data_IF_291566560684
#
_entry.id   IF_291566560684
#
_cell.length_a   1.000
_cell.length_b   1.000
_cell.length_c   1.000
_cell.angle_alpha   90.00
_cell.angle_beta   90.00
_cell.angle_gamma   90.00
#
_symmetry.space_group_name_H-M   'P 1'
#
loop_
_entity.id
_entity.type
_entity.pdbx_description
1 polymer ?
#
# COMPACT_ATOMS: atom_id res chain seq x y z
N UNK A 1 -19.52 -20.64 -42.35
CA UNK A 1 -18.89 -21.01 -41.38
C UNK A 1 -18.90 -19.97 -40.32
N UNK A 2 -19.55 -20.13 -39.49
CA UNK A 2 -19.70 -19.60 -37.64
C UNK A 2 -18.16 -19.76 -37.28
N UNK A 3 -17.46 -18.50 -37.43
CA UNK A 3 -15.81 -18.74 -36.17
C UNK A 3 -17.01 -18.66 -34.96
N UNK A 4 -17.00 -20.06 -34.49
CA UNK A 4 -17.21 -20.06 -33.23
C UNK A 4 -16.01 -19.30 -31.90
N UNK A 5 -16.77 -18.29 -31.66
CA UNK A 5 -16.03 -17.31 -30.68
C UNK A 5 -15.54 -18.40 -29.57
N UNK A 6 -14.08 -19.15 -29.49
CA UNK A 6 -14.02 -20.12 -28.25
C UNK A 6 -14.14 -19.15 -27.10
N UNK A 7 -14.76 -19.87 -26.18
CA UNK A 7 -15.22 -19.51 -24.99
C UNK A 7 -14.33 -19.11 -24.21
N UNK A 8 -14.37 -17.56 -23.82
CA UNK A 8 -13.06 -17.24 -22.98
C UNK A 8 -12.82 -17.91 -21.96
N UNK A 9 -11.82 -18.62 -21.12
CA UNK A 9 -11.46 -19.65 -20.17
C UNK A 9 -10.57 -19.02 -19.71
N UNK A 10 -11.17 -17.97 -18.73
CA UNK A 10 -10.57 -17.10 -17.21
C UNK A 10 -9.49 -18.25 -16.35
N UNK A 11 -9.89 -19.19 -16.34
CA UNK A 11 -9.00 -20.19 -15.21
C UNK A 11 -8.18 -20.71 -16.22
N UNK A 12 -7.74 -20.69 -17.60
CA UNK A 12 -6.56 -21.12 -18.49
C UNK A 12 -5.49 -20.15 -18.01
N UNK A 13 -6.09 -19.30 -18.50
CA UNK A 13 -5.47 -17.58 -18.58
C UNK A 13 -5.03 -17.53 -16.85
N UNK A 14 -5.56 -17.27 -16.06
CA UNK A 14 -4.59 -17.14 -14.77
C UNK A 14 -3.66 -17.57 -14.30
N UNK A 15 -3.80 -19.78 -14.73
CA UNK A 15 -3.14 -20.53 -14.47
C UNK A 15 -1.74 -20.23 -15.11
N UNK A 16 -2.05 -19.88 -16.71
CA UNK A 16 -0.71 -19.15 -17.30
C UNK A 16 0.05 -18.30 -17.08
N UNK A 17 -0.97 -17.34 -16.18
CA UNK A 17 -0.11 -16.02 -15.59
C UNK A 17 0.57 -16.55 -14.81
N UNK A 18 0.31 -17.53 -13.68
CA UNK A 18 0.51 -17.79 -12.83
C UNK A 18 1.53 -18.39 -12.73
N UNK A 19 1.70 -19.36 -13.39
CA UNK A 19 2.79 -20.74 -13.67
C UNK A 19 3.88 -19.66 -14.35
N UNK A 20 3.93 -18.98 -15.14
CA UNK A 20 4.81 -17.85 -15.70
C UNK A 20 5.96 -17.29 -14.96
N UNK A 21 5.60 -17.40 -13.42
CA UNK A 21 5.81 -16.32 -12.30
C UNK A 21 6.81 -15.11 -12.81
N UNK A 22 6.38 -14.58 -14.16
CA UNK A 22 7.16 -13.05 -14.42
C UNK A 22 6.16 -12.05 -13.45
N UNK A 23 5.30 -12.28 -13.14
CA UNK A 23 4.78 -11.31 -12.84
C UNK A 23 4.26 -9.82 -14.04
N UNK A 24 3.56 -8.94 -13.43
CA UNK A 24 3.09 -8.02 -14.67
C UNK A 24 4.32 -7.12 -15.37
N UNK A 25 5.46 -7.34 -14.55
CA UNK A 25 7.03 -6.40 -14.98
C UNK A 25 7.29 -7.73 -16.17
N UNK A 26 7.04 -8.56 -15.92
CA UNK A 26 7.37 -9.64 -16.97
C UNK A 26 6.33 -9.38 -17.95
N UNK A 27 5.05 -9.44 -18.19
CA UNK A 27 4.58 -9.16 -19.71
C UNK A 27 4.93 -7.82 -19.92
N UNK A 28 5.09 -6.86 -19.12
CA UNK A 28 5.70 -5.38 -19.95
C UNK A 28 7.04 -5.72 -20.36
N UNK A 29 7.86 -6.20 -20.08
CA UNK A 29 9.49 -6.94 -20.43
C UNK A 29 9.33 -7.66 -21.71
N UNK A 30 8.12 -7.97 -22.02
CA UNK A 30 7.78 -8.72 -22.84
C UNK A 30 7.58 -8.12 -24.19
N UNK A 31 7.26 -7.03 -24.07
CA UNK A 31 6.58 -5.52 -25.06
C UNK A 31 4.95 -6.03 -25.36
N UNK A 32 4.73 -6.03 -24.27
CA UNK A 32 2.67 -6.25 -24.78
C UNK A 32 2.15 -5.30 -25.12
N UNK A 33 1.95 -5.33 -25.66
CA UNK A 33 0.93 -3.88 -26.41
C UNK A 33 -1.10 -3.40 -25.65
N UNK A 34 -1.40 -4.88 -25.42
CA UNK A 34 -2.63 -4.69 -24.95
C UNK A 34 -2.72 -6.00 -23.69
N UNK A 35 -3.20 -5.57 -22.52
CA UNK A 35 -3.57 -6.27 -21.17
C UNK A 35 -4.34 -7.33 -21.39
N UNK A 36 -4.12 -8.50 -20.53
CA UNK A 36 -4.62 -9.72 -20.49
C UNK A 36 -6.33 -9.41 -20.06
N UNK A 37 -6.92 -10.22 -20.49
CA UNK A 37 -8.40 -10.02 -19.96
C UNK A 37 -8.62 -10.30 -18.58
N UNK A 38 -7.74 -10.72 -17.95
CA UNK A 38 -7.83 -11.29 -16.71
C UNK A 38 -7.23 -9.91 -15.73
N UNK A 39 -6.67 -9.20 -16.24
CA UNK A 39 -6.51 -7.47 -15.53
C UNK A 39 -7.60 -6.48 -16.17
N UNK A 40 -8.53 -6.72 -16.95
CA UNK A 40 -9.92 -5.81 -17.31
C UNK A 40 -10.61 -5.92 -16.22
N UNK A 41 -10.97 -4.33 -15.62
CA UNK A 41 -12.02 -3.88 -14.88
C UNK A 41 -13.27 -3.61 -15.87
N UNK A 42 -14.24 -4.78 -15.48
CA UNK A 42 -15.84 -4.38 -16.07
C UNK A 42 -16.36 -3.52 -15.55
N UNK A 43 -16.18 -2.88 -14.55
CA UNK A 43 -16.80 -1.52 -13.98
C UNK A 43 -16.06 -0.24 -14.95
N UNK A 44 -14.42 -0.60 -14.67
CA UNK A 44 -13.95 0.85 -15.93
C UNK A 44 -14.46 1.06 -17.08
N UNK A 45 -14.05 -0.34 -17.54
CA UNK A 45 -15.31 -0.06 -19.10
C UNK A 45 -16.65 0.66 -19.01
N UNK A 46 -17.22 -0.10 -18.18
CA UNK A 46 -18.76 0.82 -18.02
C UNK A 46 -18.55 2.43 -17.85
N UNK A 47 -18.18 2.87 -16.74
CA UNK A 47 -17.59 3.96 -16.50
C UNK A 47 -17.10 4.96 -17.41
N UNK A 48 -16.08 4.71 -18.63
CA UNK A 48 -16.09 5.14 -19.86
C UNK A 48 -16.55 4.61 -21.08
N UNK A 49 -17.95 4.14 -21.09
CA UNK A 49 -19.02 3.94 -21.96
C UNK A 49 -19.67 5.09 -21.42
N UNK A 50 -19.90 5.28 -20.64
CA UNK A 50 -21.31 6.22 -19.98
C UNK A 50 -20.82 7.75 -19.79
N UNK A 51 -19.43 7.56 -19.74
CA UNK A 51 -18.31 9.23 -19.15
C UNK A 51 -17.24 9.11 -20.49
N UNK A 52 -17.25 9.28 -21.63
CA UNK A 52 -16.28 9.75 -21.77
C UNK A 52 -15.43 10.43 -21.03
N UNK A 53 -13.67 10.03 -21.15
CA UNK A 53 -12.92 10.76 -19.65
C UNK A 53 -12.21 12.31 -20.03
N UNK A 54 -13.55 13.18 -21.11
CA UNK A 54 -13.93 14.70 -21.11
C UNK A 54 -14.50 14.96 -20.34
N UNK A 55 -15.22 14.38 -19.50
CA UNK A 55 -16.24 15.03 -18.50
C UNK A 55 -16.16 14.32 -17.07
N UNK A 56 -14.87 14.08 -16.23
CA UNK A 56 -15.11 14.25 -15.24
C UNK A 56 -14.80 15.92 -15.40
N UNK A 57 -15.53 16.29 -14.01
CA UNK A 57 -15.51 17.25 -13.47
C UNK A 57 -14.41 17.64 -13.11
N UNK A 58 -13.39 18.82 -13.88
CA UNK A 58 -12.19 19.09 -13.38
C UNK A 58 -12.43 19.39 -11.95
N UNK A 59 -11.40 19.04 -11.34
CA UNK A 59 -11.57 19.77 -9.87
C UNK A 59 -11.30 20.77 -9.52
N UNK A 60 -12.16 21.75 -10.11
CA UNK A 60 -12.32 22.90 -9.35
C UNK A 60 -13.01 22.99 -8.35
N UNK A 61 -12.51 22.19 -7.53
CA UNK A 61 -13.13 22.40 -6.06
C UNK A 61 -12.40 22.30 -5.12
N UNK A 62 -11.58 23.23 -4.92
CA UNK A 62 -10.50 23.59 -4.14
C UNK A 62 -10.85 23.04 -2.17
N UNK A 63 -11.91 21.91 -2.34
CA UNK A 63 -12.17 21.66 -0.84
C UNK A 63 -11.56 20.72 -0.02
N UNK A 64 -11.07 19.86 -0.82
CA UNK A 64 -10.65 18.78 -0.01
C UNK A 64 -9.04 18.19 -0.17
N UNK A 65 -8.29 18.06 0.94
CA UNK A 65 -7.23 17.67 0.81
C UNK A 65 -7.07 16.76 2.29
N UNK A 66 -6.07 16.04 1.96
CA UNK A 66 -5.78 14.77 2.95
C UNK A 66 -5.12 15.84 4.05
N UNK A 67 -6.06 15.85 5.67
CA UNK A 67 -4.58 16.64 6.49
C UNK A 67 -3.60 16.37 6.47
N UNK A 68 -2.51 16.82 6.74
CA UNK A 68 -0.93 16.88 7.17
C UNK A 68 -0.78 17.58 8.73
N UNK A 69 0.07 15.99 9.13
CA UNK A 69 0.54 16.62 10.45
C UNK A 69 1.95 16.17 10.56
N UNK A 70 2.21 17.65 10.86
CA UNK A 70 4.05 17.66 11.92
C UNK A 70 4.22 16.81 13.27
N UNK A 71 4.97 15.68 13.13
CA UNK A 71 5.10 14.79 14.54
C UNK A 71 6.39 15.19 15.01
N UNK A 72 6.68 16.67 14.77
CA UNK A 72 8.24 17.08 15.20
C UNK A 72 8.54 16.86 16.58
N UNK A 73 9.52 16.50 17.18
CA UNK A 73 9.71 15.83 18.76
C UNK A 73 8.88 14.90 19.14
N UNK A 74 7.95 14.13 18.59
CA UNK A 74 6.80 13.07 19.35
C UNK A 74 7.66 11.83 19.56
N UNK A 75 8.74 11.49 18.45
CA UNK A 75 9.65 10.43 18.42
C UNK A 75 10.22 10.36 18.98
N UNK A 76 11.08 11.67 19.47
CA UNK A 76 12.61 11.74 20.03
C UNK A 76 12.00 12.54 21.14
N UNK A 77 10.82 12.10 21.65
CA UNK A 77 10.15 12.91 22.88
C UNK A 77 10.80 14.50 23.57
N UNK A 78 11.22 14.90 22.66
CA UNK A 78 11.68 16.70 22.80
C UNK A 78 10.33 17.44 22.39
N UNK A 79 9.12 17.20 22.40
CA UNK A 79 8.19 17.78 22.74
C UNK A 79 7.74 18.39 23.92
N UNK A 80 6.85 19.73 23.95
CA UNK A 80 6.18 19.73 24.96
C UNK A 80 5.05 19.29 25.13
N UNK A 81 4.11 19.39 26.40
CA UNK A 81 3.11 19.21 26.69
C UNK A 81 1.78 19.51 25.71
N UNK A 82 2.05 21.00 25.31
CA UNK A 82 0.87 21.56 24.53
C UNK A 82 1.30 21.40 23.11
N UNK A 83 2.37 20.89 22.25
CA UNK A 83 2.69 20.52 21.29
C UNK A 83 2.01 19.35 21.07
N UNK A 84 2.72 18.30 22.00
CA UNK A 84 1.61 17.06 22.33
C UNK A 84 -0.02 16.90 22.14
N UNK A 85 -0.89 17.76 23.12
CA UNK A 85 -1.97 17.98 22.59
C UNK A 85 -2.44 18.33 21.60
N UNK A 86 -2.19 19.29 21.23
CA UNK A 86 -2.24 20.09 19.58
C UNK A 86 -2.34 18.82 18.37
N UNK A 87 -1.10 17.76 18.73
CA UNK A 87 -1.04 16.35 17.64
C UNK A 87 -2.04 15.48 17.75
N UNK A 88 -2.46 15.22 19.54
CA UNK A 88 -3.28 14.34 19.32
C UNK A 88 -4.86 15.06 18.55
N UNK A 89 -5.07 16.35 19.20
CA UNK A 89 -6.26 16.61 18.39
C UNK A 89 -6.32 16.82 17.11
N UNK A 90 -5.15 17.19 16.50
CA UNK A 90 -4.78 16.93 15.10
C UNK A 90 -5.36 15.48 14.37
N UNK A 91 -4.59 14.53 14.86
CA UNK A 91 -4.33 13.12 14.64
C UNK A 91 -6.00 12.51 15.38
N UNK A 92 -6.98 13.14 16.30
CA UNK A 92 -8.32 12.34 16.68
C UNK A 92 -9.17 13.48 15.32
N UNK A 93 -9.27 14.66 14.93
CA UNK A 93 -9.79 15.19 13.99
C UNK A 93 -9.83 14.66 12.58
N UNK A 94 -8.35 14.06 11.78
CA UNK A 94 -8.18 13.25 10.66
C UNK A 94 -8.70 12.04 10.96
N UNK A 95 -8.32 11.40 11.93
CA UNK A 95 -9.43 9.86 12.16
C UNK A 95 -10.83 9.99 12.04
N UNK A 96 -11.24 10.72 12.47
CA UNK A 96 -12.94 10.91 12.63
C UNK A 96 -13.52 11.80 11.69
N UNK A 97 -12.67 12.52 10.30
CA UNK A 97 -13.57 12.91 9.17
C UNK A 97 -12.92 12.24 8.29
N UNK A 98 -11.66 11.80 8.02
CA UNK A 98 -10.91 11.38 6.87
C UNK A 98 -10.48 9.60 7.19
N UNK A 99 -9.94 8.95 8.18
CA UNK A 99 -9.63 7.75 8.71
C UNK A 99 -8.06 7.58 7.49
N UNK A 100 -7.71 9.14 6.81
CA UNK A 100 -6.46 8.85 6.11
C UNK A 100 -5.67 10.55 7.14
N UNK A 101 -4.57 10.41 6.92
CA UNK A 101 -3.69 11.74 6.78
C UNK A 101 -2.11 11.88 6.30
N UNK A 102 -1.58 12.64 6.11
CA UNK A 102 0.16 12.68 5.95
C UNK A 102 0.62 13.42 7.10
N UNK A 103 1.84 12.37 7.10
CA UNK A 103 2.56 12.97 8.33
C UNK A 103 3.94 13.26 8.18
N UNK A 104 4.83 14.41 8.42
CA UNK A 104 5.87 15.00 8.54
C UNK A 104 6.81 15.04 9.38
N UNK A 105 8.11 15.29 9.90
CA UNK A 105 8.62 15.48 10.43
C UNK A 105 9.04 14.17 11.87
N UNK A 106 8.19 13.02 11.06
CA UNK A 106 8.03 12.00 12.02
C UNK A 106 9.25 11.17 12.39
N UNK A 107 10.67 11.61 12.14
CA UNK A 107 12.29 11.10 12.85
C UNK A 107 12.55 10.15 11.86
N UNK A 108 11.58 9.25 10.85
CA UNK A 108 12.32 8.44 9.84
C UNK A 108 13.48 9.33 8.59
N UNK A 109 14.40 9.34 8.90
CA UNK A 109 15.65 10.00 7.94
C UNK A 109 15.02 9.82 6.29
N UNK A 110 14.77 10.94 5.58
CA UNK A 110 14.45 11.03 3.88
C UNK A 110 14.80 10.05 3.28
N UNK A 111 16.83 10.29 3.19
CA UNK A 111 17.46 8.60 2.58
C UNK A 111 17.39 7.22 3.03
N UNK A 112 16.27 6.97 4.27
CA UNK A 112 15.68 5.69 4.72
C UNK A 112 14.94 5.40 3.59
N UNK A 113 13.88 6.17 3.30
CA UNK A 113 12.76 6.38 2.77
C UNK A 113 13.10 6.38 1.19
N UNK A 114 14.02 7.58 1.15
CA UNK A 114 14.76 6.87 -0.44
C UNK A 114 14.67 5.47 -1.39
N UNK A 115 15.85 5.17 -0.04
CA UNK A 115 16.53 3.99 -0.51
C UNK A 115 15.51 3.28 -0.27
N UNK A 116 14.57 3.07 0.38
CA UNK A 116 13.31 1.80 0.28
C UNK A 116 12.88 1.82 -1.13
N UNK A 117 12.43 2.68 -1.48
CA UNK A 117 11.56 2.75 -2.52
C UNK A 117 12.68 2.18 -3.49
N UNK A 118 13.81 2.65 -3.82
CA UNK A 118 15.05 2.27 -4.44
C UNK A 118 15.43 0.92 -4.30
N UNK A 119 15.16 0.55 -3.31
CA UNK A 119 15.61 -0.77 -2.88
C UNK A 119 14.09 -1.88 -3.50
N UNK A 120 12.84 -1.73 -3.29
CA UNK A 120 12.03 -2.34 -3.85
C UNK A 120 11.57 -2.37 -5.44
N UNK A 121 12.56 -1.53 -5.81
CA UNK A 121 12.52 -1.12 -7.44
C UNK A 121 13.93 -1.71 -8.50
N UNK A 122 15.08 -1.88 -7.64
CA UNK A 122 16.40 -2.78 -7.84
C UNK A 122 15.80 -4.15 -7.28
N UNK A 123 15.00 -4.90 -6.49
CA UNK A 123 14.16 -6.19 -6.25
C UNK A 123 13.45 -6.63 -7.62
N UNK A 124 12.71 -5.45 -8.21
CA UNK A 124 11.52 -6.28 -9.27
C UNK A 124 12.41 -5.72 -10.63
N UNK A 125 13.30 -5.25 -10.57
CA UNK A 125 13.80 -5.28 -12.20
C UNK A 125 15.01 -6.10 -12.39
N UNK A 126 15.50 -6.69 -11.08
CA UNK A 126 16.24 -8.44 -11.27
C UNK A 126 15.60 -9.04 -12.13
N UNK A 127 16.83 -9.61 -13.03
CA UNK A 127 16.35 -11.02 -13.77
C UNK A 127 14.90 -11.80 -13.07
N UNK A 128 14.12 -12.26 -14.09
CA UNK A 128 13.18 -12.89 -13.85
C UNK A 128 13.38 -14.21 -12.78
N UNK A 129 14.87 -14.92 -13.16
CA UNK A 129 15.27 -16.37 -12.53
C UNK A 129 15.14 -15.76 -11.20
N UNK A 130 15.81 -14.64 -10.31
CA UNK A 130 15.93 -14.39 -9.15
C UNK A 130 14.58 -14.07 -8.53
N UNK A 131 13.57 -13.59 -9.25
CA UNK A 131 12.55 -13.19 -8.46
C UNK A 131 11.52 -14.42 -8.47
N UNK A 132 11.74 -15.64 -9.60
CA UNK A 132 11.54 -16.88 -9.22
C UNK A 132 11.72 -17.92 -8.09
N UNK A 133 13.24 -17.68 -7.95
CA UNK A 133 13.07 -18.17 -6.65
C UNK A 133 12.41 -18.58 -5.15
N UNK A 134 11.89 -16.76 -4.97
CA UNK A 134 10.89 -16.78 -3.93
C UNK A 134 9.47 -16.60 -4.26
N UNK A 135 9.32 -16.72 -5.55
CA UNK A 135 7.97 -16.63 -6.17
C UNK A 135 6.69 -17.38 -5.21
N UNK A 136 5.94 -17.41 -4.26
CA UNK A 136 4.99 -18.26 -3.67
C UNK A 136 3.55 -17.61 -3.70
N UNK A 137 2.74 -18.66 -3.20
CA UNK A 137 1.57 -18.17 -3.43
C UNK A 137 1.46 -19.47 -1.39
N UNK A 138 2.50 -19.75 -0.98
CA UNK A 138 2.73 -19.58 0.07
C UNK A 138 2.60 -19.13 1.50
N UNK A 139 1.33 -18.95 1.59
CA UNK A 139 1.41 -17.29 3.08
C UNK A 139 1.52 -17.52 4.16
N UNK A 140 2.29 -18.72 4.18
CA UNK A 140 2.82 -19.29 5.57
C UNK A 140 4.73 -18.83 5.80
N UNK A 141 4.96 -18.79 4.21
CA UNK A 141 6.51 -18.00 3.79
C UNK A 141 6.76 -16.47 4.76
N UNK A 142 7.82 -16.30 5.19
CA UNK A 142 7.67 -14.94 5.81
C UNK A 142 8.33 -13.78 4.73
N UNK A 143 8.68 -14.50 3.94
CA UNK A 143 9.61 -13.43 2.76
C UNK A 143 9.17 -14.69 0.91
N UNK A 144 8.44 -14.01 0.56
CA UNK A 144 7.58 -14.22 -0.81
C UNK A 144 7.44 -13.15 -1.75
N UNK A 145 7.53 -13.47 -3.19
CA UNK A 145 6.93 -12.58 -4.35
C UNK A 145 5.44 -13.01 -4.57
N UNK A 146 5.01 -12.23 -5.32
CA UNK A 146 3.81 -12.67 -5.83
C UNK A 146 3.35 -11.68 -6.59
N UNK A 147 2.54 -11.64 -7.94
CA UNK A 147 1.38 -10.84 -7.99
C UNK A 147 0.17 -11.42 -7.65
N UNK A 148 -1.07 -10.63 -6.89
CA UNK A 148 -2.32 -10.48 -6.50
C UNK A 148 -2.60 -11.67 -5.96
N UNK A 149 -2.50 -11.23 -4.18
CA UNK A 149 -2.60 -12.62 -3.05
C UNK A 149 -3.86 -12.64 -3.32
N UNK A 150 -5.05 -12.50 -4.09
CA UNK A 150 -6.27 -13.04 -4.24
C UNK A 150 -6.67 -13.31 -6.01
N UNK A 151 -4.99 -13.92 -6.67
CA UNK A 151 -5.52 -13.94 -8.38
C UNK A 151 -6.90 -14.69 -8.42
N UNK A 152 -7.09 -15.93 -7.36
CA UNK A 152 -7.76 -17.10 -8.44
C UNK A 152 -9.47 -16.71 -7.52
N UNK A 153 -9.94 -15.66 -6.86
CA UNK A 153 -10.60 -15.02 -5.83
C UNK A 153 -11.13 -14.07 -7.14
N UNK A 154 -10.31 -12.92 -7.09
CA UNK A 154 -10.96 -11.79 -7.37
C UNK A 154 -11.64 -11.75 -8.97
N UNK A 155 -12.34 -11.20 -9.13
CA UNK A 155 -12.90 -10.64 -10.39
C UNK A 155 -12.46 -10.30 -11.57
N UNK A 156 -11.33 -9.18 -11.24
CA UNK A 156 -10.26 -8.84 -12.13
C UNK A 156 -8.61 -9.14 -11.28
N UNK A 157 -7.51 -9.11 -11.74
CA UNK A 157 -6.11 -9.09 -11.42
C UNK A 157 -6.13 -7.48 -11.75
N UNK A 158 -5.55 -7.28 -10.07
CA UNK A 158 -4.80 -6.18 -10.27
C UNK A 158 -3.46 -5.94 -10.79
N UNK A 159 -2.94 -4.47 -11.47
CA UNK A 159 -1.78 -4.19 -12.58
C UNK A 159 -0.51 -4.01 -11.33
N UNK A 160 0.07 -5.02 -10.50
CA UNK A 160 0.77 -4.62 -9.47
C UNK A 160 1.82 -5.93 -9.57
N UNK A 161 2.80 -5.98 -9.09
CA UNK A 161 3.71 -6.91 -8.67
C UNK A 161 4.28 -6.67 -7.06
N UNK A 162 4.19 -7.87 -6.02
CA UNK A 162 4.63 -7.59 -4.80
C UNK A 162 5.37 -8.42 -4.20
N UNK A 163 6.16 -7.53 -3.27
CA UNK A 163 7.29 -8.16 -2.51
C UNK A 163 6.75 -7.86 -0.82
N UNK A 164 6.21 -9.32 -0.64
CA UNK A 164 6.00 -9.48 1.04
C UNK A 164 7.17 -9.84 1.80
N UNK A 165 6.81 -9.04 3.29
CA UNK A 165 8.48 -9.27 4.04
C UNK A 165 7.53 -9.44 5.33
N UNK A 166 7.20 -10.32 6.51
CA UNK A 166 7.07 -10.29 8.03
C UNK A 166 7.73 -10.33 8.73
N UNK A 167 8.16 -8.85 8.90
CA UNK A 167 9.25 -8.51 10.08
C UNK A 167 8.79 -8.58 11.29
N UNK A 168 8.02 -8.66 11.93
CA UNK A 168 7.26 -8.81 13.16
C UNK A 168 6.17 -9.46 13.78
N UNK A 169 6.03 -10.35 14.44
CA UNK A 169 7.09 -10.64 15.56
C UNK A 169 8.50 -11.36 15.22
N UNK A 170 8.60 -12.07 14.96
CA UNK A 170 9.39 -12.74 14.40
C UNK A 170 10.31 -12.45 12.67
N UNK A 171 11.14 -11.50 13.00
CA UNK A 171 11.73 -11.54 11.70
C UNK A 171 11.98 -12.38 11.05
N UNK A 172 12.70 -12.35 9.33
CA UNK A 172 13.38 -13.53 8.60
C UNK A 172 14.70 -13.78 8.65
N UNK A 173 15.18 -14.89 8.12
CA UNK A 173 16.15 -15.50 8.30
C UNK A 173 16.77 -13.91 7.36
N UNK A 174 18.30 -13.55 7.65
CA UNK A 174 18.95 -12.52 6.78
C UNK A 174 18.94 -13.25 5.29
N UNK A 175 19.02 -14.52 5.58
CA UNK A 175 19.23 -15.19 3.66
C UNK A 175 17.65 -15.24 3.10
N UNK A 176 16.65 -14.85 3.79
CA UNK A 176 15.58 -14.88 3.16
C UNK A 176 15.45 -13.87 2.69
N UNK A 177 15.82 -12.69 2.92
CA UNK A 177 15.54 -11.40 2.60
C UNK A 177 16.48 -11.19 1.07
N UNK A 178 15.72 -10.61 -0.20
CA UNK A 178 16.46 -10.30 -1.27
C UNK A 178 17.39 -9.71 -1.07
N UNK A 179 18.80 -10.11 -1.42
CA UNK A 179 20.02 -9.21 -1.17
C UNK A 179 20.29 -7.85 -1.80
N UNK A 180 19.63 -7.56 -2.47
CA UNK A 180 19.49 -6.13 -3.02
C UNK A 180 18.70 -5.04 -2.32
N UNK A 181 17.92 -5.72 -1.55
CA UNK A 181 17.12 -4.56 -0.94
C UNK A 181 16.84 -4.86 1.14
N UNK A 182 17.78 -6.17 1.24
CA UNK A 182 18.06 -6.59 2.64
C UNK A 182 18.28 -5.94 3.55
N UNK A 183 19.03 -4.54 3.16
CA UNK A 183 19.63 -3.89 4.58
C UNK A 183 18.22 -2.90 4.54
N UNK A 184 18.40 -2.34 3.16
CA UNK A 184 17.23 -0.95 3.88
C UNK A 184 15.97 -1.49 4.16
N UNK A 185 15.54 -2.60 4.04
CA UNK A 185 13.80 -3.08 4.41
C UNK A 185 14.36 -3.23 5.69
N UNK A 186 15.10 -3.94 6.24
CA UNK A 186 15.71 -3.87 8.11
C UNK A 186 15.66 -2.90 8.19
N UNK A 187 16.64 -1.64 8.21
CA UNK A 187 16.63 -0.25 8.73
C UNK A 187 15.09 0.27 8.70
N UNK A 188 14.84 0.33 7.90
CA UNK A 188 13.14 0.78 7.69
C UNK A 188 12.25 0.05 8.09
N UNK A 189 12.28 -1.43 8.18
CA UNK A 189 11.36 -1.53 9.45
C UNK A 189 11.59 -1.64 10.86
N UNK A 190 12.62 -1.33 11.25
CA UNK A 190 12.81 -0.48 12.77
C UNK A 190 12.37 0.88 12.89
N UNK A 191 12.88 1.94 12.32
CA UNK A 191 12.28 3.56 12.25
C UNK A 191 11.19 3.14 12.17
N UNK A 192 10.53 2.57 11.27
CA UNK A 192 8.60 2.28 10.93
C UNK A 192 8.05 1.34 12.05
N UNK A 193 8.46 0.17 12.76
CA UNK A 193 8.09 0.37 13.74
C UNK A 193 8.27 1.24 14.87
N UNK A 194 9.33 1.85 15.41
CA UNK A 194 9.18 3.00 16.41
C UNK A 194 8.22 4.06 15.92
N UNK A 195 8.20 4.34 14.58
CA UNK A 195 7.33 4.93 14.55
C UNK A 195 5.59 4.87 14.44
N UNK A 196 5.17 3.34 14.43
CA UNK A 196 4.31 2.75 14.48
C UNK A 196 3.63 3.04 16.03
N UNK A 197 4.99 2.32 17.01
CA UNK A 197 4.00 2.86 18.62
C UNK A 197 4.25 4.26 18.70
N UNK A 198 4.83 4.84 18.13
CA UNK A 198 3.90 6.65 18.47
C UNK A 198 3.02 7.16 18.35
N UNK A 199 2.52 6.40 16.67
CA UNK A 199 0.93 6.39 16.36
C UNK A 199 0.19 5.74 17.36
N UNK A 200 0.53 4.24 17.57
CA UNK A 200 -0.53 4.06 18.47
C UNK A 200 -0.58 4.49 20.27
N UNK A 201 0.39 5.20 20.28
CA UNK A 201 0.34 6.27 21.63
C UNK A 201 -0.83 7.22 21.45
N UNK A 202 -0.17 8.20 20.49
CA UNK A 202 -1.11 9.06 19.81
C UNK A 202 -2.66 9.05 19.74
N UNK A 203 -2.80 8.01 19.13
CA UNK A 203 -4.21 7.42 18.67
C UNK A 203 -4.54 6.79 20.42
N UNK A 204 -4.33 6.11 21.15
CA UNK A 204 -4.76 6.07 22.65
C UNK A 204 -4.91 7.16 23.45
N UNK A 205 -4.07 8.07 23.52
CA UNK A 205 -4.76 9.41 23.47
C UNK A 205 -5.91 10.28 22.74
N UNK A 206 -5.84 10.22 21.70
CA UNK A 206 -7.11 10.50 20.72
C UNK A 206 -8.11 10.12 21.30
N UNK A 207 -8.32 9.17 21.84
CA UNK A 207 -9.58 8.20 22.20
C UNK A 207 -9.98 8.85 23.71
N UNK A 208 -9.05 9.20 24.44
CA UNK A 208 -8.63 9.58 25.70
C UNK A 208 -8.58 8.11 26.83
N UNK A 209 -7.59 7.26 26.11
CA UNK A 209 -6.99 6.53 26.91
C UNK A 209 -5.25 6.47 27.65
N UNK A 210 -5.10 5.68 28.29
CA UNK A 210 -3.68 5.31 28.74
C UNK A 210 -2.87 5.86 27.61
N UNK A 211 -1.65 6.44 27.02
CA UNK A 211 -0.59 6.46 25.98
C UNK A 211 -0.24 4.83 25.54
N UNK A 212 -0.21 3.78 26.18
CA UNK A 212 0.31 2.72 26.41
C UNK A 212 -0.90 1.67 26.00
N UNK A 213 -2.10 2.26 26.29
CA UNK A 213 -3.20 1.13 25.73
C UNK A 213 -3.18 0.09 24.63
N UNK A 214 -2.85 0.66 23.32
CA UNK A 214 -2.99 -0.34 21.94
C UNK A 214 -1.64 -1.11 22.12
N UNK A 215 -0.85 -0.21 23.12
CA UNK A 215 0.51 -1.10 22.64
C UNK A 215 0.31 -2.55 23.82
N UNK A 216 -0.19 -2.56 24.53
CA UNK A 216 -1.08 -3.46 25.78
C UNK A 216 -1.82 -4.80 25.10
N UNK A 217 -3.08 -3.68 23.83
CA UNK A 217 -3.21 -4.78 23.18
C UNK A 217 -2.73 -5.60 22.35
N UNK A 218 -1.15 -5.77 22.13
CA UNK A 218 -0.58 -6.14 20.97
C UNK A 218 -1.15 -5.36 19.73
N UNK A 219 -1.12 -4.21 19.20
CA UNK A 219 -1.83 -3.48 17.99
C UNK A 219 -0.03 -3.69 17.72
N UNK A 220 0.71 -3.38 18.21
CA UNK A 220 2.28 -2.98 17.72
C UNK A 220 3.13 -4.08 17.37
N UNK A 221 2.31 -5.44 17.46
CA UNK A 221 3.48 -6.34 17.32
C UNK A 221 3.92 -7.14 16.32
N UNK A 222 2.79 -7.18 14.97
CA UNK A 222 3.03 -7.54 14.02
C UNK A 222 3.16 -6.12 12.90
N UNK A 223 4.41 -6.23 11.75
CA UNK A 223 4.55 -5.73 10.62
C UNK A 223 5.08 -6.71 9.76
N UNK A 224 3.99 -6.09 9.05
CA UNK A 224 4.33 -6.79 7.28
C UNK A 224 4.26 -5.84 6.30
N UNK A 225 5.72 -5.80 5.41
CA UNK A 225 6.24 -4.80 4.45
C UNK A 225 5.39 -5.09 3.52
N UNK A 226 4.73 -4.38 2.49
CA UNK A 226 4.71 -4.54 0.92
C UNK A 226 5.47 -4.25 -0.14
N UNK A 227 6.29 -4.29 -0.32
CA UNK A 227 7.11 -3.67 -1.76
C UNK A 227 6.36 -3.94 -2.70
N UNK A 228 4.75 -3.16 -3.41
CA UNK A 228 4.53 -2.70 -4.28
C UNK A 228 4.94 -2.59 -5.49
N UNK A 229 4.58 -2.58 -6.68
CA UNK A 229 5.70 -2.47 -7.90
C UNK A 229 4.43 -1.86 -8.75
N UNK A 230 4.07 -1.33 -9.61
CA UNK A 230 3.05 -0.98 -10.27
C UNK A 230 4.14 -0.53 -12.02
N UNK A 231 4.17 -1.34 -12.56
CA UNK A 231 4.74 -1.29 -14.08
C UNK A 231 3.68 -0.38 -15.06
N UNK A 232 4.56 0.52 -15.93
CA UNK A 232 3.43 1.04 -16.86
C UNK A 232 2.70 0.11 -17.68
N UNK A 233 1.48 0.51 -17.60
CA UNK A 233 0.30 -0.05 -18.76
C UNK A 233 0.01 0.48 -19.81
N UNK A 234 0.06 -0.34 -20.77
CA UNK A 234 -0.78 0.61 -22.17
C UNK A 234 -2.30 -0.03 -22.34
N UNK A 235 -3.05 0.19 -21.56
CA UNK A 235 -4.14 0.13 -21.29
C UNK A 235 -4.82 0.69 -20.16
N UNK A 236 -4.37 1.69 -19.25
CA UNK A 236 -4.46 2.40 -17.68
C UNK A 236 -5.86 2.27 -17.65
N UNK A 237 -6.96 2.53 -18.58
CA UNK A 237 -8.20 3.02 -18.24
C UNK A 237 -8.98 1.73 -18.10
N UNK A 238 -8.49 0.63 -18.06
CA UNK A 238 -9.04 -0.52 -18.14
C UNK A 238 -8.73 -1.32 -16.72
N UNK A 239 -7.67 -1.32 -16.21
CA UNK A 239 -7.30 -1.89 -14.92
C UNK A 239 -6.74 -0.83 -13.85
N UNK A 240 -6.43 -1.09 -12.95
CA UNK A 240 -6.29 -0.86 -11.36
C UNK A 240 -4.91 -1.33 -10.93
N UNK A 241 -4.05 -0.46 -10.43
CA UNK A 241 -3.29 -0.79 -9.88
C UNK A 241 -3.73 -1.27 -8.27
N UNK A 242 -4.25 -1.12 -7.59
CA UNK A 242 -5.07 -1.99 -6.92
C UNK A 242 -6.86 -1.80 -6.51
N UNK A 243 -7.16 -2.60 -6.85
CA UNK A 243 -8.99 -2.39 -6.21
C UNK A 243 -9.19 -1.67 -5.44
N UNK A 244 -10.96 -0.76 -5.22
CA UNK A 244 -11.21 -0.35 -4.01
C UNK A 244 -11.35 -1.71 -3.23
N UNK A 245 -10.95 -1.37 -1.72
CA UNK A 245 -11.11 -2.11 -0.41
C UNK A 245 -10.71 -1.16 0.50
N UNK A 246 -10.73 -1.73 1.48
CA UNK A 246 -10.62 -1.34 3.03
C UNK A 246 -9.30 -2.33 3.32
N UNK A 247 -8.84 -1.73 4.17
CA UNK A 247 -6.75 -2.30 4.96
C UNK A 247 -7.61 -3.28 6.40
N UNK A 248 -7.37 -4.28 6.23
CA UNK A 248 -7.88 -5.36 7.21
C UNK A 248 -6.92 -5.05 8.56
N UNK A 249 -5.83 -4.19 8.50
CA UNK A 249 -4.61 -3.97 9.46
C UNK A 249 -5.70 -3.11 10.57
N UNK A 250 -4.53 -2.53 11.50
CA UNK A 250 -5.35 -1.89 12.86
C UNK A 250 -4.98 -0.55 11.95
N UNK A 251 -3.36 -0.04 11.68
CA UNK A 251 -3.01 0.75 11.00
C UNK A 251 -1.91 0.55 9.64
N UNK A 252 -1.86 1.30 8.86
CA UNK A 252 -1.47 1.31 8.08
C UNK A 252 -0.20 2.26 7.60
N UNK A 253 1.23 2.44 7.67
CA UNK A 253 1.76 3.60 7.26
C UNK A 253 2.13 3.30 5.49
N UNK A 254 1.64 3.60 4.96
CA UNK A 254 2.63 4.20 3.40
C UNK A 254 3.24 4.78 3.22
N UNK A 255 4.58 4.53 2.18
CA UNK A 255 5.64 5.43 1.58
C UNK A 255 4.89 5.30 0.15
N UNK A 256 4.96 6.45 -0.41
CA UNK A 256 4.86 6.41 -1.77
C UNK A 256 6.25 7.37 -2.59
N UNK A 257 6.43 6.86 -3.80
CA UNK A 257 7.39 7.93 -4.92
C UNK A 257 6.33 8.76 -5.23
N UNK A 258 7.05 9.56 -5.98
CA UNK A 258 6.60 11.15 -6.54
C UNK A 258 5.61 10.84 -7.30
N UNK A 259 5.06 9.61 -8.22
CA UNK A 259 4.37 10.19 -9.20
C UNK A 259 2.84 9.81 -8.45
N UNK A 260 2.78 8.89 -7.38
CA UNK A 260 1.28 8.86 -6.78
C UNK A 260 0.61 8.07 -7.52
N UNK A 261 -0.80 8.39 -7.41
CA UNK A 261 -1.80 7.56 -7.40
C UNK A 261 -2.64 6.96 -6.87
N UNK A 262 -2.29 7.06 -5.27
CA UNK A 262 -3.39 6.72 -4.50
C UNK A 262 -4.41 7.67 -4.44
N UNK A 263 -5.72 7.05 -4.20
CA UNK A 263 -7.08 7.59 -4.06
C UNK A 263 -7.55 7.36 -3.30
N UNK A 264 -8.37 7.92 -2.38
CA UNK A 264 -9.26 7.73 -1.29
C UNK A 264 -10.50 8.14 -1.15
N UNK A 265 -11.42 7.32 -0.69
CA UNK A 265 -12.64 7.84 -0.83
C UNK A 265 -13.37 8.17 -0.06
N UNK A 266 -13.48 9.71 -0.04
CA UNK A 266 -13.88 10.84 1.07
C UNK A 266 -15.35 11.36 0.33
N UNK A 267 -16.46 11.13 1.57
CA UNK A 267 -17.91 11.56 1.28
C UNK A 267 -18.11 11.44 -0.30
N UNK A 268 -18.25 10.38 -0.38
CA UNK A 268 -18.60 9.43 -1.80
C UNK A 268 -17.90 9.98 -2.62
N UNK A 269 -17.09 10.59 -3.16
CA UNK A 269 -16.17 11.06 -3.64
C UNK A 269 -14.61 10.65 -3.59
N UNK A 270 -13.83 10.05 -5.00
CA UNK A 270 -12.60 9.92 -4.49
C UNK A 270 -11.50 10.95 -4.99
N UNK A 271 -10.75 11.08 -3.94
CA UNK A 271 -10.03 12.25 -3.52
C UNK A 271 -8.34 11.79 -3.93
N UNK A 272 -7.47 12.38 -5.08
CA UNK A 272 -6.38 12.16 -4.67
C UNK A 272 -5.51 12.64 -3.97
N UNK A 273 -4.41 11.78 -3.11
CA UNK A 273 -3.89 12.04 -2.64
C UNK A 273 -2.24 12.55 -2.94
N UNK A 274 -1.90 13.39 -3.09
CA UNK A 274 -0.71 14.11 -3.53
C UNK A 274 0.20 13.85 -2.71
N UNK A 275 1.01 13.19 -3.36
CA UNK A 275 2.65 12.81 -2.71
C UNK A 275 2.95 14.27 -1.82
N UNK A 276 3.76 13.75 -0.71
CA UNK A 276 4.71 14.85 -0.52
C UNK A 276 5.80 14.33 0.07
N UNK A 277 7.07 14.83 -0.28
CA UNK A 277 8.30 14.66 -0.12
C UNK A 277 8.91 14.03 1.00
N UNK A 278 8.79 12.72 1.39
CA UNK A 278 9.50 12.77 2.54
C UNK A 278 8.72 12.91 3.81
N UNK A 279 6.93 12.39 3.54
CA UNK A 279 5.85 12.49 4.16
C UNK A 279 5.55 10.95 4.14
N UNK A 280 4.97 10.14 4.91
CA UNK A 280 4.19 9.05 5.18
C UNK A 280 2.78 9.13 5.08
N UNK A 281 1.70 8.46 4.55
CA UNK A 281 0.84 8.15 4.67
C UNK A 281 0.01 7.86 5.46
N UNK A 282 -0.72 7.93 6.38
CA UNK A 282 -1.45 7.06 7.80
C UNK A 282 -2.56 7.07 7.42
N UNK A 283 -3.35 5.45 7.16
CA UNK A 283 -4.68 5.28 7.10
C UNK A 283 -4.65 3.90 8.43
N UNK A 284 -6.24 4.36 8.97
CA UNK A 284 -6.78 3.13 9.53
C UNK A 284 -7.72 1.65 9.11
N UNK A 285 -7.35 0.99 9.49
CA UNK A 285 -7.96 -0.37 8.92
C UNK A 285 -9.11 -0.96 10.03
N UNK A 286 -9.34 -1.81 9.29
CA UNK A 286 -10.85 -2.06 9.99
C UNK A 286 -10.82 -2.72 11.42
N UNK A 287 -9.86 -3.32 11.88
CA UNK A 287 -9.16 -3.82 13.25
C UNK A 287 -9.48 -2.78 14.37
N UNK A 288 -8.95 -1.48 13.83
CA UNK A 288 -9.43 -0.01 14.24
C UNK A 288 -10.81 0.37 14.83
N UNK A 289 -11.09 -0.21 13.63
CA UNK A 289 -12.82 0.10 14.30
C UNK A 289 -13.78 -1.29 14.34
N UNK A 290 -13.79 -2.15 14.33
CA UNK A 290 -14.12 -3.24 15.23
C UNK A 290 -13.64 -4.00 16.68
N UNK A 291 -12.86 -3.17 17.10
CA UNK A 291 -12.46 -3.29 18.51
C UNK A 291 -12.65 -2.15 19.25
N UNK A 292 -13.71 -2.96 20.39
CA UNK A 292 -14.03 -2.38 21.15
C UNK A 292 -12.89 -1.95 22.43
N UNK A 293 -12.42 -0.64 22.24
CA UNK A 293 -11.33 0.08 22.37
C UNK A 293 -11.83 1.04 23.64
N UNK A 294 -13.18 1.08 24.22
CA UNK A 294 -13.33 1.22 25.75
C UNK A 294 -14.06 0.01 26.44
#
# INVERSE_FOLDING_TARGET
MEVTSSKYDRKTELKAFDDSKAGVKGLVDAGLAKIPRIFIHEQNKIINNHHPIGNSPSCDDSSFSTPVISLKGIVSGEEDASQRRQVIDQVRHACEKWGFFQVVDHGVPVHVLEEMIDGIRRFHEQDQVVKEEIYSRDYAKKVYYNTNFDLYQAPAANWRDTLSCVMAPRAPDLGELPSVCRDVVIDYSEKVKALGVALFELLSQALGLNPNHLKELGCAEGLVLFGHYYPTCPEPELTMGTSQHTDSSFLTVLLQDQIGGLQVLHENQWVDVTPIHGALVINLGDMSQATNLK
#
